data_IF_686974780611
#
_entry.id   IF_686974780611
#
_cell.length_a   1.000
_cell.length_b   1.000
_cell.length_c   1.000
_cell.angle_alpha   90.00
_cell.angle_beta   90.00
_cell.angle_gamma   90.00
#
_symmetry.space_group_name_H-M   'P 1'
#
loop_
_entity.id
_entity.type
_entity.pdbx_description
1 polymer ?
#
# COMPACT_ATOMS: atom_id res chain seq x y z
N UNK A 1 -18.49 -46.45 -1.18
CA UNK A 1 -17.61 -45.71 -0.16
C UNK A 1 -17.58 -44.21 -1.11
N UNK A 2 -18.62 -43.36 -1.10
CA UNK A 2 -18.05 -41.97 -2.03
C UNK A 2 -17.38 -41.22 -1.17
N UNK A 3 -16.14 -41.01 -1.43
CA UNK A 3 -15.51 -39.74 -1.05
C UNK A 3 -15.78 -38.52 -1.46
N UNK A 4 -16.73 -37.70 -0.54
CA UNK A 4 -17.07 -36.45 -0.82
C UNK A 4 -15.71 -35.47 -0.83
N UNK A 5 -15.39 -35.64 -1.76
CA UNK A 5 -14.10 -33.86 -2.22
C UNK A 5 -14.41 -32.92 -1.18
N UNK A 6 -14.50 -32.48 -0.02
CA UNK A 6 -14.53 -31.26 0.59
C UNK A 6 -13.90 -29.77 -0.43
N UNK A 7 -14.69 -29.39 -0.71
CA UNK A 7 -14.35 -27.87 -1.85
C UNK A 7 -14.10 -27.04 -0.93
N UNK A 8 -11.99 -27.20 -0.55
CA UNK A 8 -11.81 -25.96 0.40
C UNK A 8 -11.72 -24.72 -0.66
N UNK A 9 -12.70 -23.89 -0.07
CA UNK A 9 -12.82 -22.43 -0.88
C UNK A 9 -12.10 -21.78 0.02
N UNK A 10 -10.67 -20.62 -0.75
CA UNK A 10 -10.12 -20.17 -0.64
C UNK A 10 -10.18 -18.93 -1.32
N UNK A 11 -11.42 -18.43 -0.82
CA UNK A 11 -12.02 -17.32 -1.70
C UNK A 11 -12.52 -16.30 -0.69
N UNK A 12 -11.58 -15.20 0.55
CA UNK A 12 -10.62 -14.44 0.48
C UNK A 12 -12.00 -13.39 0.20
N UNK A 13 -13.02 -13.35 0.95
CA UNK A 13 -14.42 -12.23 0.55
C UNK A 13 -13.80 -10.88 0.34
N UNK A 14 -12.40 -10.28 -0.19
CA UNK A 14 -12.01 -8.99 -0.56
C UNK A 14 -12.54 -8.59 -2.09
N UNK A 15 -13.26 -7.89 -2.44
CA UNK A 15 -13.84 -7.45 -3.83
C UNK A 15 -12.78 -7.25 -4.65
N UNK A 16 -11.63 -7.62 -5.80
CA UNK A 16 -10.81 -7.20 -6.58
C UNK A 16 -10.10 -5.46 -6.16
N UNK A 17 -11.08 -4.83 -6.42
CA UNK A 17 -10.76 -3.39 -6.17
C UNK A 17 -10.16 -3.28 -4.49
N UNK A 18 -10.60 -3.54 -3.76
CA UNK A 18 -10.19 -3.36 -2.26
C UNK A 18 -8.82 -4.10 -2.26
N UNK A 19 -8.61 -5.33 -2.45
CA UNK A 19 -7.04 -5.93 -2.31
C UNK A 19 -6.20 -5.17 -3.23
N UNK A 20 -6.55 -4.94 -4.27
CA UNK A 20 -5.63 -4.31 -5.40
C UNK A 20 -5.10 -2.77 -4.73
N UNK A 21 -5.79 -1.93 -3.97
CA UNK A 21 -5.75 -0.86 -3.23
C UNK A 21 -5.17 -1.05 -1.85
N UNK A 22 -5.28 -2.35 -1.02
CA UNK A 22 -4.50 -2.49 -0.35
C UNK A 22 -2.98 -2.77 -0.05
N UNK A 23 -2.96 -3.88 -1.83
CA UNK A 23 -1.31 -4.07 -2.15
C UNK A 23 -0.43 -2.79 -2.76
N UNK A 24 -1.29 -1.68 -3.58
CA UNK A 24 -0.90 -0.33 -3.65
C UNK A 24 0.00 0.60 -2.62
N UNK A 25 -1.07 0.78 -1.40
CA UNK A 25 -0.63 1.30 -0.73
C UNK A 25 0.32 0.75 0.01
N UNK A 26 0.60 -0.44 0.61
CA UNK A 26 1.88 -1.33 1.25
C UNK A 26 3.22 -1.21 0.26
N UNK A 27 3.20 -1.37 -1.14
CA UNK A 27 4.22 -1.20 -1.75
C UNK A 27 4.43 0.14 -1.85
N UNK A 28 4.04 1.56 -1.55
CA UNK A 28 4.10 2.71 -1.57
C UNK A 28 4.73 2.82 0.00
N UNK A 29 3.85 2.36 0.91
CA UNK A 29 4.87 2.72 2.19
C UNK A 29 6.37 2.16 2.27
N UNK A 30 6.28 0.32 1.91
CA UNK A 30 7.62 0.07 1.62
C UNK A 30 8.36 0.68 1.57
N UNK A 31 8.42 1.29 -0.14
CA UNK A 31 8.92 2.14 -0.66
C UNK A 31 9.44 3.61 -0.14
N UNK A 32 8.20 4.22 0.60
CA UNK A 32 8.90 6.03 1.44
C UNK A 32 9.44 4.70 2.44
N UNK A 33 9.57 3.82 3.66
CA UNK A 33 10.57 3.69 4.27
C UNK A 33 12.17 3.06 3.96
N UNK A 34 12.47 2.54 2.61
CA UNK A 34 13.28 2.11 1.74
C UNK A 34 14.20 3.32 2.01
N UNK A 35 13.42 5.13 0.86
CA UNK A 35 14.00 6.08 0.82
C UNK A 35 14.27 6.85 1.86
N UNK A 36 13.73 6.24 2.97
CA UNK A 36 14.08 7.34 4.27
C UNK A 36 15.38 6.85 4.78
N UNK A 37 15.45 5.48 4.79
CA UNK A 37 16.75 4.36 5.08
C UNK A 37 17.82 4.65 4.24
N UNK A 38 17.63 5.09 2.63
CA UNK A 38 18.64 5.13 1.86
C UNK A 38 19.65 7.23 2.80
N UNK A 39 18.45 7.89 2.84
CA UNK A 39 18.88 8.97 3.04
C UNK A 39 19.48 9.11 4.39
N UNK A 40 18.85 8.25 5.25
CA UNK A 40 19.95 8.46 6.78
C UNK A 40 21.49 7.48 6.78
N UNK A 41 21.64 7.04 5.85
CA UNK A 41 23.08 6.51 5.22
C UNK A 41 23.74 7.47 4.51
N UNK A 42 22.94 8.41 3.72
CA UNK A 42 23.67 9.39 3.25
C UNK A 42 24.76 10.67 3.81
N UNK A 43 25.18 10.89 3.67
CA UNK A 43 26.07 12.22 4.51
C UNK A 43 25.10 13.59 3.90
N UNK A 44 24.95 14.50 4.82
CA UNK A 44 23.93 15.85 4.78
C UNK A 44 24.53 16.35 3.52
N UNK A 45 23.85 16.69 2.24
CA UNK A 45 23.68 17.21 1.00
C UNK A 45 22.10 16.92 -0.02
N UNK A 46 22.72 17.63 -1.28
CA UNK A 46 20.81 17.65 -1.86
C UNK A 46 20.54 16.28 -2.26
N UNK A 47 21.48 15.26 -2.40
CA UNK A 47 21.27 13.13 -2.45
C UNK A 47 20.31 13.12 -1.47
N UNK A 48 20.79 13.57 -0.32
CA UNK A 48 20.11 13.20 0.90
C UNK A 48 18.80 14.09 0.92
N UNK A 49 18.64 15.22 0.52
CA UNK A 49 17.17 16.28 0.66
C UNK A 49 16.64 15.23 -0.18
N UNK A 50 16.82 14.91 -1.25
CA UNK A 50 16.00 14.48 -2.53
C UNK A 50 15.44 13.08 -2.04
N UNK A 51 16.31 11.88 -1.53
CA UNK A 51 16.14 10.63 -0.84
C UNK A 51 14.61 11.70 0.12
N UNK A 52 15.04 11.88 1.03
CA UNK A 52 13.87 12.77 2.15
C UNK A 52 12.76 12.92 1.34
N UNK A 53 12.98 13.77 0.18
CA UNK A 53 11.96 14.24 -0.68
C UNK A 53 11.11 12.99 -1.16
N UNK A 54 11.63 12.30 -1.40
CA UNK A 54 11.11 10.70 -1.91
C UNK A 54 10.19 10.04 -1.07
N UNK A 55 10.96 10.23 -0.08
CA UNK A 55 10.19 9.44 1.02
C UNK A 55 8.76 9.94 1.57
N UNK A 56 8.56 11.23 1.59
CA UNK A 56 7.63 12.41 1.76
C UNK A 56 6.95 11.76 0.88
N UNK A 57 7.14 12.18 -0.33
CA UNK A 57 5.84 11.83 -1.28
C UNK A 57 5.10 10.75 -1.11
N UNK A 58 6.27 9.60 -1.30
CA UNK A 58 5.45 8.21 -1.22
C UNK A 58 4.83 7.93 -0.21
N UNK A 59 4.93 8.51 0.65
CA UNK A 59 3.71 8.60 2.39
C UNK A 59 2.91 9.21 2.23
N UNK A 60 2.90 10.69 1.38
CA UNK A 60 1.90 11.86 0.80
C UNK A 60 0.40 10.44 0.27
N UNK A 61 1.62 9.63 -0.97
CA UNK A 61 0.47 8.89 -2.20
C UNK A 61 0.02 7.71 -0.96
N UNK A 62 0.76 7.46 -0.72
CA UNK A 62 -0.43 6.41 0.90
C UNK A 62 -1.46 7.35 1.67
N UNK A 63 -1.40 8.15 1.61
CA UNK A 63 -2.60 8.86 2.72
C UNK A 63 -3.70 9.24 1.82
N UNK A 64 -3.23 9.98 0.62
CA UNK A 64 -4.27 10.34 -0.68
C UNK A 64 -4.74 8.85 -1.29
N UNK A 65 -4.25 7.90 -0.98
CA UNK A 65 -4.82 6.32 -2.04
C UNK A 65 -5.66 5.94 -0.53
N UNK A 66 -5.69 6.25 0.56
CA UNK A 66 -6.09 5.95 1.44
C UNK A 66 -7.44 6.51 1.80
N UNK A 67 -7.29 7.83 1.83
CA UNK A 67 -8.59 8.83 1.53
C UNK A 67 -9.54 8.88 0.53
N UNK A 68 -8.91 8.61 -1.04
CA UNK A 68 -9.87 8.01 -2.00
C UNK A 68 -10.54 6.91 -2.03
N UNK A 69 -9.59 5.54 -1.52
CA UNK A 69 -10.05 4.25 -1.06
C UNK A 69 -11.42 4.56 0.02
N UNK A 70 -11.28 5.15 1.42
CA UNK A 70 -12.42 5.33 2.35
C UNK A 70 -13.62 5.72 1.79
N UNK A 71 -13.70 6.88 0.55
CA UNK A 71 -14.90 7.82 0.20
C UNK A 71 -15.79 6.41 -0.64
N UNK A 72 -15.04 5.18 -1.36
CA UNK A 72 -16.09 4.40 -2.01
C UNK A 72 -17.10 3.65 -1.19
N UNK A 73 -16.71 3.62 0.20
CA UNK A 73 -17.74 2.51 0.67
C UNK A 73 -19.22 3.63 1.32
N UNK A 74 -19.46 4.80 1.28
CA UNK A 74 -20.50 5.40 1.67
C UNK A 74 -21.19 5.44 0.25
N UNK A 75 -22.56 4.63 1.02
CA UNK A 75 -23.84 4.35 -0.11
C UNK A 75 -24.68 5.73 -0.90
N UNK A 76 -24.79 5.83 -1.41
CA UNK A 76 -25.59 7.55 -1.83
C UNK A 76 -26.85 7.42 -1.59
N UNK A 77 -26.99 8.07 -0.48
CA UNK A 77 -28.69 7.98 0.01
C UNK A 77 -29.38 9.08 -0.85
#
# INVERSE_FOLDING_TARGET
>A
MVIQRSAVTPQYGLSPNKQTHSALARDLDARAVIALDEAREMPPGNERTEALHNAIVLRNAVEIHALLSCKRDAPAA
#
